data_IF_745267609681
#
_entry.id   IF_745267609681
#
_cell.length_a   1.000
_cell.length_b   1.000
_cell.length_c   1.000
_cell.angle_alpha   90.00
_cell.angle_beta   90.00
_cell.angle_gamma   90.00
#
_symmetry.space_group_name_H-M   'P 1'
#
loop_
_entity.id
_entity.type
_entity.pdbx_description
1 polymer ?
#
# COMPACT_ATOMS: atom_id res chain seq x y z
N UNK A 1 8.41 31.46 -9.12
CA UNK A 1 8.23 30.30 -7.75
C UNK A 1 7.16 30.27 -6.75
N UNK A 2 6.35 31.51 -6.42
CA UNK A 2 5.48 31.91 -5.90
C UNK A 2 4.15 31.95 -6.82
N UNK A 3 4.17 32.61 -7.85
CA UNK A 3 2.56 32.50 -8.12
C UNK A 3 2.68 31.24 -9.02
N UNK A 4 3.75 30.78 -9.88
CA UNK A 4 3.02 28.74 -9.99
C UNK A 4 2.78 28.50 -9.00
N UNK A 5 2.76 28.20 -7.64
CA UNK A 5 2.51 27.26 -6.75
C UNK A 5 0.74 28.02 -6.60
N UNK A 6 0.52 29.33 -6.31
CA UNK A 6 -0.51 29.84 -6.16
C UNK A 6 -1.34 29.44 -7.69
N UNK A 7 -1.07 29.26 -8.38
CA UNK A 7 -1.60 28.78 -9.89
C UNK A 7 -2.12 27.65 -10.17
N UNK A 8 -0.91 26.74 -9.58
CA UNK A 8 -1.12 25.40 -9.77
C UNK A 8 -1.82 24.71 -8.55
N UNK A 9 -2.26 25.17 -7.56
CA UNK A 9 -2.83 25.53 -6.03
C UNK A 9 -4.45 25.38 -6.61
N UNK A 10 -4.64 26.12 -6.94
CA UNK A 10 -5.81 27.10 -7.45
C UNK A 10 -6.44 26.18 -8.31
N UNK A 11 -6.06 26.21 -9.87
CA UNK A 11 -6.40 24.74 -10.89
C UNK A 11 -6.70 23.76 -9.77
N UNK A 12 -5.80 23.17 -9.09
CA UNK A 12 -6.25 22.28 -9.04
C UNK A 12 -6.93 22.11 -8.22
N UNK A 13 -7.32 22.82 -7.15
CA UNK A 13 -8.51 22.52 -6.10
C UNK A 13 -9.76 22.87 -7.49
N UNK A 14 -9.72 23.51 -8.35
CA UNK A 14 -10.72 23.62 -9.27
C UNK A 14 -11.07 22.35 -10.09
N UNK A 15 -9.86 21.68 -10.23
CA UNK A 15 -10.41 20.09 -11.15
C UNK A 15 -11.07 19.53 -9.78
N UNK A 16 -10.42 19.77 -8.83
CA UNK A 16 -10.89 18.76 -7.35
C UNK A 16 -12.97 19.25 -7.20
N UNK A 17 -13.36 20.37 -7.33
CA UNK A 17 -14.86 20.78 -7.06
C UNK A 17 -15.29 20.85 -8.65
N UNK A 18 -14.52 20.68 -9.76
CA UNK A 18 -15.86 19.98 -11.14
C UNK A 18 -15.99 18.45 -10.81
N UNK A 19 -14.79 17.62 -10.61
CA UNK A 19 -15.21 16.45 -10.60
C UNK A 19 -15.72 16.01 -9.58
N UNK A 20 -15.89 16.60 -8.23
CA UNK A 20 -16.68 16.15 -7.01
C UNK A 20 -18.02 16.33 -7.85
N UNK A 21 -18.09 18.05 -8.40
CA UNK A 21 -19.58 18.26 -8.61
C UNK A 21 -20.32 17.60 -9.70
N UNK A 22 -19.65 17.16 -10.97
CA UNK A 22 -20.14 15.51 -11.48
C UNK A 22 -20.10 14.95 -11.01
N UNK A 23 -19.43 13.88 -10.32
CA UNK A 23 -19.98 12.64 -9.58
C UNK A 23 -20.58 12.82 -8.56
N UNK A 24 -21.10 13.39 -7.66
CA UNK A 24 -21.83 13.92 -6.79
C UNK A 24 -23.44 14.43 -7.60
N UNK A 25 -23.29 14.94 -8.63
CA UNK A 25 -24.61 15.30 -9.24
C UNK A 25 -24.95 14.29 -10.00
N UNK A 26 -23.96 13.13 -10.38
CA UNK A 26 -24.48 11.89 -11.35
C UNK A 26 -24.31 10.18 -10.42
N UNK A 27 -24.58 11.05 -9.08
CA UNK A 27 -24.91 9.70 -8.28
C UNK A 27 -25.57 8.68 -8.43
N UNK A 28 -25.19 7.29 -8.03
CA UNK A 28 -26.40 5.86 -8.06
C UNK A 28 -26.12 6.34 -6.39
N UNK A 29 -28.10 6.53 -6.67
CA UNK A 29 -29.02 7.02 -5.37
C UNK A 29 -29.24 5.80 -4.53
N UNK A 30 -28.42 4.38 -5.16
CA UNK A 30 -28.75 3.27 -4.43
C UNK A 30 -27.87 2.22 -4.37
N UNK A 31 -27.69 1.12 -4.45
CA UNK A 31 -26.92 0.23 -4.76
C UNK A 31 -26.58 -0.62 -6.17
N UNK A 32 -25.67 0.03 -6.81
CA UNK A 32 -25.71 -0.62 -8.09
C UNK A 32 -25.54 -2.01 -7.94
N UNK A 33 -25.03 -2.55 -9.38
CA UNK A 33 -24.50 -4.16 -9.50
C UNK A 33 -23.12 -4.53 -8.82
N UNK A 34 -22.85 -5.96 -9.11
CA UNK A 34 -21.71 -6.77 -8.76
C UNK A 34 -21.93 -6.68 -7.07
N UNK A 35 -20.12 -6.37 -6.40
CA UNK A 35 -20.30 -6.04 -4.71
C UNK A 35 -20.50 -5.10 -4.49
N UNK A 36 -20.98 -4.06 -4.91
CA UNK A 36 -21.04 -2.50 -4.23
C UNK A 36 -22.39 -2.79 -3.21
N UNK A 37 -23.51 -3.30 -3.58
CA UNK A 37 -24.49 -3.65 -2.47
C UNK A 37 -23.81 -4.67 -1.29
N UNK A 38 -22.88 -5.36 -0.99
CA UNK A 38 -21.65 -6.06 -0.32
C UNK A 38 -21.21 -4.92 0.31
N UNK A 39 -20.31 -3.99 -0.36
CA UNK A 39 -19.23 -3.18 0.20
C UNK A 39 -20.44 -2.08 1.34
N UNK A 40 -21.70 -1.47 0.80
CA UNK A 40 -22.49 -0.87 1.47
C UNK A 40 -23.23 -1.77 2.77
N UNK A 41 -23.20 -2.73 2.83
CA UNK A 41 -24.15 -3.67 4.13
C UNK A 41 -22.87 -3.67 4.75
N UNK A 42 -21.84 -4.52 4.42
CA UNK A 42 -20.37 -4.75 5.76
C UNK A 42 -20.25 -3.27 5.94
N UNK A 43 -20.38 -2.04 4.85
CA UNK A 43 -19.57 -0.69 5.68
C UNK A 43 -20.95 -0.05 6.72
N UNK A 44 -21.87 -0.79 6.18
CA UNK A 44 -23.06 -0.03 7.19
C UNK A 44 -23.06 -0.66 8.86
N UNK A 45 -22.77 -1.88 9.05
CA UNK A 45 -23.11 -2.48 10.05
C UNK A 45 -21.64 -3.26 10.78
N UNK A 46 -20.64 -2.66 9.80
CA UNK A 46 -19.49 -3.26 9.96
C UNK A 46 -19.57 -4.96 10.21
N UNK A 47 -19.93 -5.69 8.74
CA UNK A 47 -20.25 -7.09 8.33
C UNK A 47 -18.75 -7.23 8.10
N UNK A 48 -18.61 -8.58 7.89
CA UNK A 48 -17.43 -9.72 7.04
C UNK A 48 -17.68 -9.75 5.68
N UNK A 49 -17.42 -9.30 4.21
CA UNK A 49 -17.43 -9.36 2.96
C UNK A 49 -16.51 -10.50 2.84
N UNK A 50 -16.44 -10.56 1.53
CA UNK A 50 -15.89 -11.74 0.44
C UNK A 50 -14.41 -11.27 0.68
N UNK A 51 -13.31 -12.62 0.76
CA UNK A 51 -11.59 -12.12 0.70
C UNK A 51 -11.21 -11.75 -0.11
N UNK A 52 -10.06 -11.06 -0.36
CA UNK A 52 -10.01 -11.00 0.99
C UNK A 52 -10.15 -10.02 1.82
N UNK A 53 -11.27 -9.33 2.06
CA UNK A 53 -12.21 -8.26 2.41
C UNK A 53 -11.55 -6.64 2.25
N UNK A 54 -11.79 -5.73 2.55
CA UNK A 54 -11.47 -4.34 2.56
C UNK A 54 -11.96 -3.87 3.95
N UNK A 55 -11.14 -4.06 4.96
CA UNK A 55 -11.54 -3.64 6.71
C UNK A 55 -11.51 -1.60 6.63
N UNK A 56 -11.03 -1.31 5.62
CA UNK A 56 -10.24 0.39 5.97
C UNK A 56 -11.27 1.08 4.45
N UNK A 57 -12.00 0.07 3.75
CA UNK A 57 -13.00 1.04 3.13
C UNK A 57 -14.43 0.64 3.66
N UNK A 58 -14.63 -0.72 4.61
CA UNK A 58 -15.59 -1.19 5.30
C UNK A 58 -15.45 0.19 6.75
N UNK A 59 -14.47 0.66 7.27
CA UNK A 59 -14.19 1.47 8.59
C UNK A 59 -14.75 2.80 7.91
N UNK A 60 -14.52 3.32 6.57
CA UNK A 60 -14.58 4.78 5.90
C UNK A 60 -16.50 4.28 5.93
N UNK A 61 -16.70 3.56 5.37
CA UNK A 61 -17.94 2.94 4.71
C UNK A 61 -19.03 3.77 5.75
N UNK A 62 -18.57 2.68 6.94
CA UNK A 62 -19.44 3.58 8.15
C UNK A 62 -19.69 4.50 8.33
N UNK A 63 -18.43 5.47 8.45
CA UNK A 63 -17.94 6.43 9.23
C UNK A 63 -18.95 7.68 7.75
N UNK A 64 -19.13 7.22 6.61
CA UNK A 64 -20.31 7.98 5.67
C UNK A 64 -21.77 7.81 5.82
N UNK A 65 -21.81 6.51 5.95
CA UNK A 65 -22.98 5.92 6.50
C UNK A 65 -23.60 6.51 7.89
N UNK A 66 -22.56 7.07 8.68
CA UNK A 66 -23.55 8.40 9.40
C UNK A 66 -24.08 9.59 9.35
N UNK A 67 -23.54 9.77 8.41
CA UNK A 67 -24.16 11.18 7.84
C UNK A 67 -25.74 10.76 7.28
N UNK A 68 -26.14 9.88 6.94
CA UNK A 68 -27.40 9.43 6.77
C UNK A 68 -28.49 9.77 7.46
N UNK A 69 -29.78 10.19 7.24
CA UNK A 69 -30.68 10.74 7.85
C UNK A 69 -31.74 9.61 8.15
N UNK A 70 -31.50 8.73 7.02
CA UNK A 70 -32.30 7.15 7.72
C UNK A 70 -31.28 6.09 6.51
N UNK A 71 -32.42 4.93 6.99
CA UNK A 71 -31.31 3.57 6.77
C UNK A 71 -31.58 3.59 4.85
N UNK A 72 -32.43 4.10 4.14
CA UNK A 72 -32.61 4.30 3.14
C UNK A 72 -31.61 5.21 2.19
N UNK A 73 -31.18 5.81 2.71
CA UNK A 73 -29.79 7.11 2.72
C UNK A 73 -28.31 6.47 2.81
N UNK A 74 -28.29 5.51 3.37
CA UNK A 74 -26.88 4.53 3.36
C UNK A 74 -26.21 4.89 2.18
N UNK A 75 -26.51 3.49 1.47
CA UNK A 75 -26.07 4.32 -0.18
C UNK A 75 -25.76 4.78 -0.49
N UNK A 76 -26.68 6.12 -0.89
CA UNK A 76 -26.27 7.67 -1.07
C UNK A 76 -25.36 7.79 -0.48
N UNK A 77 -25.07 7.70 0.58
CA UNK A 77 -24.01 8.55 1.72
C UNK A 77 -22.50 7.37 1.08
N UNK A 78 -22.64 5.93 1.13
CA UNK A 78 -21.35 5.62 0.34
C UNK A 78 -21.29 5.61 -0.74
N UNK A 79 -21.73 6.07 -1.29
CA UNK A 79 -21.54 5.94 -2.97
C UNK A 79 -20.73 7.88 -3.11
N UNK A 80 -21.16 9.00 -2.35
CA UNK A 80 -20.57 9.86 -1.98
C UNK A 80 -19.60 9.76 -1.68
N UNK A 81 -18.80 8.70 -0.90
CA UNK A 81 -17.60 8.55 -0.15
C UNK A 81 -17.02 8.55 -1.79
N UNK A 82 -16.96 7.47 -2.44
CA UNK A 82 -16.15 6.86 -3.65
C UNK A 82 -16.33 8.45 -4.64
N UNK A 83 -17.11 8.71 -4.99
CA UNK A 83 -17.76 10.72 -5.82
C UNK A 83 -16.31 11.56 -5.23
N UNK A 84 -16.30 11.75 -3.67
CA UNK A 84 -14.89 12.62 -3.09
C UNK A 84 -13.84 11.96 -3.21
N UNK A 85 -13.51 10.51 -3.42
CA UNK A 85 -12.48 9.93 -3.50
C UNK A 85 -11.95 10.02 -4.83
N UNK A 86 -12.92 9.63 -5.39
CA UNK A 86 -12.63 10.12 -7.27
C UNK A 86 -12.55 11.38 -7.45
N UNK A 87 -12.44 12.50 -7.13
CA UNK A 87 -12.37 13.81 -7.07
C UNK A 87 -10.94 14.10 -6.62
N UNK A 88 -10.42 13.16 -5.47
CA UNK A 88 -9.22 13.74 -4.59
C UNK A 88 -8.42 13.17 -5.71
N UNK A 89 -8.32 11.33 -6.39
CA UNK A 89 -7.80 11.30 -7.40
C UNK A 89 -7.34 12.60 -8.75
N UNK A 90 -8.43 12.87 -8.91
CA UNK A 90 -8.08 13.67 -10.60
C UNK A 90 -7.29 15.32 -9.96
N UNK A 91 -7.41 15.76 -8.03
CA UNK A 91 -6.52 16.51 -8.06
C UNK A 91 -5.44 16.32 -8.01
N UNK A 92 -4.81 14.84 -7.24
CA UNK A 92 -3.22 14.09 -7.75
C UNK A 92 -3.01 13.93 -8.88
N UNK A 93 -3.86 13.48 -9.41
CA UNK A 93 -3.00 13.77 -10.99
C UNK A 93 -3.01 14.55 -11.67
N UNK A 94 -3.61 16.20 -11.63
CA UNK A 94 -3.15 17.36 -11.96
C UNK A 94 -2.26 17.48 -11.29
N UNK A 95 -1.92 17.56 -9.90
CA UNK A 95 -0.69 18.31 -9.71
C UNK A 95 0.52 17.07 -10.05
N UNK A 96 0.37 15.84 -10.40
CA UNK A 96 1.67 15.19 -10.63
C UNK A 96 1.74 15.46 -12.16
N UNK A 97 0.76 15.37 -13.05
CA UNK A 97 1.07 16.16 -14.34
C UNK A 97 1.81 17.50 -14.21
N UNK A 98 0.90 18.64 -13.41
CA UNK A 98 1.57 19.53 -13.65
C UNK A 98 3.47 19.27 -12.94
N UNK A 99 3.46 18.66 -12.38
CA UNK A 99 5.11 18.29 -11.79
C UNK A 99 6.10 17.77 -12.94
N UNK A 100 5.36 17.12 -13.28
CA UNK A 100 6.09 16.20 -14.52
C UNK A 100 6.49 17.35 -15.90
N UNK A 101 5.50 17.43 -15.83
CA UNK A 101 5.39 18.85 -17.28
C UNK A 101 6.65 19.88 -16.54
N UNK A 102 6.38 20.38 -15.23
CA UNK A 102 7.52 21.67 -15.22
C UNK A 102 8.77 20.93 -15.20
N UNK A 103 8.69 19.75 -14.65
CA UNK A 103 10.41 19.06 -14.99
C UNK A 103 10.78 19.00 -15.97
N UNK A 104 9.69 18.70 -16.90
CA UNK A 104 10.32 18.63 -18.34
C UNK A 104 11.12 20.05 -18.80
N UNK A 105 10.05 21.63 -18.50
CA UNK A 105 10.35 22.61 -19.30
C UNK A 105 11.00 23.57 -18.75
N UNK A 106 11.39 23.34 -16.98
CA UNK A 106 12.16 24.35 -16.00
C UNK A 106 12.85 23.58 -15.73
N UNK A 107 13.88 23.68 -16.08
CA UNK A 107 15.36 23.32 -15.34
C UNK A 107 15.53 23.92 -14.33
N UNK A 108 15.58 25.31 -14.56
CA UNK A 108 15.94 26.41 -12.66
C UNK A 108 14.60 27.10 -13.27
N UNK A 109 14.43 28.06 -11.77
CA UNK A 109 12.88 28.61 -11.43
C UNK A 109 13.42 30.41 -12.19
N UNK A 110 14.41 30.24 -12.35
CA UNK A 110 14.74 31.49 -13.48
C UNK A 110 14.22 31.43 -14.68
N UNK A 111 13.96 30.47 -15.54
CA UNK A 111 13.62 29.87 -16.88
C UNK A 111 11.77 30.30 -16.63
N UNK A 112 11.47 30.01 -15.93
CA UNK A 112 9.97 30.38 -15.79
C UNK A 112 9.55 31.55 -16.33
N UNK A 113 8.76 31.10 -17.49
CA UNK A 113 8.30 32.21 -18.26
C UNK A 113 6.52 32.32 -17.95
N UNK A 114 5.29 33.66 -18.60
CA UNK A 114 4.24 32.99 -18.61
C UNK A 114 3.99 32.02 -19.53
N UNK A 115 4.37 31.98 -20.74
CA UNK A 115 4.14 30.86 -21.65
C UNK A 115 4.01 29.39 -20.73
N UNK A 116 5.43 29.48 -20.63
CA UNK A 116 5.40 28.14 -20.03
C UNK A 116 4.88 27.65 -18.83
N UNK A 117 4.99 28.67 -18.10
CA UNK A 117 3.58 28.53 -17.06
C UNK A 117 1.88 28.22 -17.59
N UNK A 118 1.36 28.76 -18.89
CA UNK A 118 0.51 28.49 -19.31
C UNK A 118 0.25 27.09 -20.30
N UNK A 119 1.35 27.31 -20.40
CA UNK A 119 2.15 24.96 -20.51
C UNK A 119 1.57 24.00 -20.11
N UNK A 120 2.33 24.58 -18.86
CA UNK A 120 2.05 23.30 -18.12
C UNK A 120 1.00 23.29 -17.15
N UNK A 121 0.64 24.46 -16.69
CA UNK A 121 -0.83 24.05 -16.45
C UNK A 121 -2.15 23.51 -17.18
N UNK A 122 -1.93 24.18 -18.47
CA UNK A 122 -2.60 23.92 -19.42
C UNK A 122 -3.17 22.34 -19.86
N UNK A 123 -1.95 21.93 -19.63
CA UNK A 123 -1.27 20.25 -19.70
C UNK A 123 -1.97 19.35 -18.93
N UNK A 124 -1.47 20.21 -17.48
CA UNK A 124 -2.27 19.86 -15.99
C UNK A 124 -4.32 19.42 -16.27
N UNK A 125 -4.44 20.58 -16.39
CA UNK A 125 -5.71 20.81 -16.69
C UNK A 125 -6.26 19.78 -17.91
N UNK A 126 -6.18 19.76 -18.77
CA UNK A 126 -6.44 18.56 -20.08
C UNK A 126 -6.67 17.33 -19.47
N UNK A 127 -5.27 17.14 -19.25
CA UNK A 127 -4.85 15.60 -18.39
C UNK A 127 -6.20 15.22 -17.84
N UNK A 128 -6.35 16.12 -16.46
CA UNK A 128 -7.17 15.53 -15.55
C UNK A 128 -8.59 15.53 -15.97
N UNK A 129 -9.34 16.75 -16.85
CA UNK A 129 -10.71 16.69 -16.88
C UNK A 129 -10.97 15.53 -18.00
N UNK A 130 -9.80 15.24 -19.00
CA UNK A 130 -10.08 14.01 -19.55
C UNK A 130 -10.09 13.05 -18.94
N UNK A 131 -9.39 12.72 -17.81
CA UNK A 131 -9.69 11.33 -16.82
C UNK A 131 -10.80 11.61 -16.40
N UNK A 132 -11.43 13.06 -15.62
CA UNK A 132 -12.47 13.39 -14.64
C UNK A 132 -13.75 12.59 -16.29
N UNK A 133 -13.57 13.14 -17.27
CA UNK A 133 -14.75 12.45 -18.31
C UNK A 133 -14.82 10.96 -18.91
N UNK A 134 -13.54 10.50 -18.72
CA UNK A 134 -13.40 9.35 -18.74
C UNK A 134 -15.17 7.76 -18.65
N UNK A 135 -15.32 7.22 -19.53
CA UNK A 135 -16.28 6.57 -19.06
C UNK A 135 -16.01 5.45 -17.93
N UNK A 136 -15.03 4.77 -17.73
CA UNK A 136 -14.57 3.59 -16.82
C UNK A 136 -14.61 4.24 -15.50
N UNK A 137 -14.04 5.28 -15.68
CA UNK A 137 -13.41 6.17 -14.35
C UNK A 137 -14.70 6.83 -13.81
N UNK A 138 -15.71 7.57 -14.47
CA UNK A 138 -16.97 7.73 -14.04
C UNK A 138 -17.74 7.03 -13.50
N UNK A 139 -17.66 5.28 -14.38
CA UNK A 139 -18.70 4.68 -14.07
C UNK A 139 -18.27 4.32 -12.23
N UNK A 140 -16.99 3.93 -11.98
CA UNK A 140 -16.81 3.63 -10.72
C UNK A 140 -16.47 4.60 -9.66
N UNK A 141 -16.61 6.35 -10.19
CA UNK A 141 -16.72 7.07 -9.36
C UNK A 141 -18.05 7.52 -8.66
N UNK A 142 -18.75 6.76 -8.97
CA UNK A 142 -20.77 6.83 -8.61
C UNK A 142 -21.04 6.07 -7.63
N UNK A 143 -20.23 5.21 -7.75
CA UNK A 143 -20.92 3.73 -6.79
C UNK A 143 -19.99 3.56 -5.98
N UNK A 144 -20.49 2.70 -4.64
CA UNK A 144 -19.95 2.42 -3.76
C UNK A 144 -18.83 0.54 -3.57
N UNK A 145 -17.70 1.10 -4.48
CA UNK A 145 -16.86 0.27 -5.14
C UNK A 145 -15.27 0.56 -4.42
N UNK A 146 -14.66 -0.27 -4.37
CA UNK A 146 -12.98 -0.42 -3.74
C UNK A 146 -12.05 0.72 -4.73
N UNK A 147 -12.16 0.22 -6.14
CA UNK A 147 -11.78 1.15 -7.00
C UNK A 147 -11.76 2.30 -6.74
N UNK A 148 -12.93 3.35 -6.49
CA UNK A 148 -12.39 5.27 -6.48
C UNK A 148 -11.21 4.93 -5.25
N UNK A 149 -11.10 4.11 -4.39
CA UNK A 149 -10.71 4.10 -3.31
C UNK A 149 -9.05 4.16 -3.68
N UNK A 150 -9.36 3.01 -4.03
CA UNK A 150 -7.68 2.61 -4.97
C UNK A 150 -7.00 3.51 -5.23
N UNK A 151 -7.67 4.13 -6.34
CA UNK A 151 -7.25 5.45 -7.12
C UNK A 151 -6.75 6.17 -6.78
N UNK A 152 -7.43 6.70 -5.34
CA UNK A 152 -7.22 8.07 -4.22
C UNK A 152 -5.35 7.53 -3.88
N UNK A 153 -5.74 6.60 -3.45
CA UNK A 153 -4.14 6.02 -2.85
C UNK A 153 -3.33 5.96 -3.70
N UNK A 154 -3.50 5.35 -5.03
CA UNK A 154 -2.52 5.61 -6.17
C UNK A 154 -2.27 6.84 -6.21
N UNK A 155 -2.93 7.81 -6.54
CA UNK A 155 -2.35 9.62 -7.18
C UNK A 155 -1.87 9.82 -6.14
N UNK A 156 -2.45 9.63 -4.49
CA UNK A 156 -1.88 9.94 -3.84
C UNK A 156 -0.41 9.53 -3.43
N UNK A 157 0.09 8.33 -3.95
CA UNK A 157 1.28 7.81 -3.41
C UNK A 157 1.91 8.06 -4.46
N UNK A 158 1.71 7.92 -5.37
CA UNK A 158 2.13 8.71 -6.90
C UNK A 158 2.89 9.80 -6.73
N UNK A 159 2.27 10.79 -6.32
CA UNK A 159 2.53 12.26 -5.91
C UNK A 159 3.64 12.34 -4.81
N UNK A 160 3.36 11.58 -4.17
CA UNK A 160 4.68 11.60 -2.67
C UNK A 160 5.82 11.26 -3.24
N UNK A 161 6.05 9.75 -3.62
CA UNK A 161 7.28 10.04 -4.83
C UNK A 161 7.96 11.16 -5.43
N UNK A 162 7.32 12.13 -5.50
CA UNK A 162 7.08 12.86 -6.55
C UNK A 162 7.94 13.95 -5.64
N UNK A 163 7.23 14.48 -4.54
CA UNK A 163 7.20 15.28 -3.70
C UNK A 163 8.84 14.87 -3.08
N UNK A 164 8.94 13.75 -2.79
CA UNK A 164 9.79 12.80 -2.44
C UNK A 164 11.11 13.20 -3.22
N UNK A 165 11.51 13.06 -4.19
CA UNK A 165 12.07 13.21 -5.46
C UNK A 165 12.51 15.02 -5.63
N UNK A 166 12.01 15.77 -5.39
CA UNK A 166 12.44 16.84 -5.15
C UNK A 166 13.40 17.46 -4.22
N UNK A 167 12.67 16.80 -3.12
CA UNK A 167 13.57 16.51 -1.58
C UNK A 167 14.12 15.66 -1.18
N UNK A 168 14.84 15.06 -2.01
CA UNK A 168 15.82 13.99 -1.55
C UNK A 168 17.22 13.93 -1.09
N UNK A 169 17.67 15.05 -0.93
CA UNK A 169 19.21 15.40 -0.86
C UNK A 169 18.62 16.48 0.48
N UNK A 170 17.69 16.73 0.97
CA UNK A 170 17.16 17.80 1.96
C UNK A 170 17.21 16.41 3.72
N UNK A 171 18.09 16.97 4.70
CA UNK A 171 17.22 16.82 5.70
C UNK A 171 16.05 15.59 5.94
N UNK A 172 16.30 14.59 6.57
CA UNK A 172 15.18 14.13 7.07
C UNK A 172 14.30 13.60 5.16
N UNK A 173 14.31 13.54 4.22
CA UNK A 173 13.56 13.46 2.80
C UNK A 173 12.63 11.83 3.42
N UNK A 174 13.65 11.26 4.04
CA UNK A 174 12.91 10.06 4.21
C UNK A 174 11.70 9.69 5.00
N UNK A 175 11.21 10.99 5.41
CA UNK A 175 9.75 10.88 6.13
C UNK A 175 8.54 10.57 5.29
N UNK A 176 9.04 10.67 3.78
CA UNK A 176 8.11 10.88 2.58
C UNK A 176 8.00 9.34 2.18
N UNK A 177 9.00 8.99 2.04
CA UNK A 177 9.01 7.07 2.00
C UNK A 177 8.40 6.15 3.06
N UNK A 178 8.57 6.98 4.17
CA UNK A 178 7.41 6.21 5.39
C UNK A 178 6.23 6.36 5.41
N UNK A 179 5.49 7.36 5.12
CA UNK A 179 4.65 8.08 4.61
C UNK A 179 4.14 7.20 3.37
N UNK A 180 4.33 7.02 2.07
CA UNK A 180 4.05 6.23 1.13
C UNK A 180 4.07 4.59 1.87
N UNK A 181 4.72 4.23 2.62
CA UNK A 181 4.49 3.04 3.21
C UNK A 181 3.35 3.02 4.20
N UNK A 182 3.14 3.83 4.97
CA UNK A 182 1.74 4.00 5.40
C UNK A 182 0.53 3.90 4.71
N UNK A 183 0.79 4.63 3.39
CA UNK A 183 -0.52 5.23 2.52
C UNK A 183 -0.48 3.95 2.20
N UNK A 184 0.39 2.95 1.34
CA UNK A 184 0.63 1.69 1.02
C UNK A 184 -0.16 0.51 1.62
N UNK A 185 0.13 0.35 3.10
CA UNK A 185 -0.51 -0.29 4.64
C UNK A 185 -2.01 -0.07 4.58
N UNK A 186 -2.41 1.32 4.73
CA UNK A 186 -3.83 1.29 4.48
C UNK A 186 -4.63 1.26 3.33
N UNK A 187 -4.21 1.01 2.19
CA UNK A 187 -4.55 0.28 0.76
C UNK A 187 -4.34 -0.84 0.76
N UNK A 188 -3.45 -2.13 1.49
CA UNK A 188 -3.91 -3.05 1.37
C UNK A 188 -5.58 -3.44 2.14
N UNK A 189 -5.83 -2.78 3.43
CA UNK A 189 -7.45 -2.56 3.67
C UNK A 189 -8.35 -1.85 3.06
N UNK A 190 -7.80 -1.89 1.81
CA UNK A 190 -8.71 -1.55 0.66
C UNK A 190 -8.50 -2.39 -0.71
N UNK A 191 -7.91 -2.55 -1.34
CA UNK A 191 -7.51 -3.13 -2.67
C UNK A 191 -5.45 -3.30 -2.39
N UNK A 192 -5.09 -4.61 -2.81
CA UNK A 192 -4.17 -4.73 -3.20
C UNK A 192 -3.33 -3.99 -4.80
N UNK A 193 -4.37 -3.24 -5.42
CA UNK A 193 -3.92 -2.94 -6.73
C UNK A 193 -3.21 -1.55 -6.48
N UNK A 194 -3.01 -0.81 -5.54
CA UNK A 194 -1.89 0.61 -4.97
C UNK A 194 -0.84 0.17 -5.08
N UNK A 195 -0.48 -1.52 -4.74
CA UNK A 195 1.16 -2.58 -4.75
C UNK A 195 1.48 -2.01 -5.91
N UNK A 196 1.39 -1.97 -7.04
CA UNK A 196 1.32 -1.81 -8.65
C UNK A 196 2.57 -0.39 -8.65
N UNK A 197 2.09 0.39 -8.03
CA UNK A 197 2.92 1.79 -8.00
C UNK A 197 4.48 1.50 -6.71
N UNK A 198 4.79 0.83 -6.62
CA UNK A 198 6.38 0.19 -5.55
C UNK A 198 6.91 -0.06 -7.08
N UNK A 199 6.71 -0.53 -8.05
CA UNK A 199 8.03 -0.55 -9.18
C UNK A 199 8.09 1.09 -10.01
N UNK A 200 7.28 1.68 -10.10
CA UNK A 200 7.21 3.20 -10.23
C UNK A 200 8.18 4.26 -9.41
N UNK A 201 7.99 3.76 -8.06
CA UNK A 201 8.82 4.21 -6.27
C UNK A 201 10.20 4.14 -6.85
N UNK A 202 10.57 2.76 -6.86
CA UNK A 202 11.69 2.38 -6.87
C UNK A 202 12.30 2.91 -8.16
N UNK A 203 11.84 3.04 -9.19
CA UNK A 203 12.22 3.88 -10.43
C UNK A 203 12.66 5.00 -10.64
N UNK A 204 11.77 5.57 -9.47
CA UNK A 204 12.23 7.44 -9.59
C UNK A 204 13.25 7.52 -7.90
N UNK A 205 13.29 6.13 -7.40
CA UNK A 205 14.16 6.46 -6.27
C UNK A 205 15.71 6.21 -6.99
N UNK A 206 16.01 5.20 -7.98
CA UNK A 206 16.89 4.61 -8.37
C UNK A 206 17.41 6.38 -9.21
N UNK A 207 16.50 6.64 -10.26
CA UNK A 207 16.86 7.66 -11.01
C UNK A 207 17.33 8.72 -10.19
N UNK A 208 17.23 9.25 -9.05
CA UNK A 208 17.25 10.04 -8.33
C UNK A 208 18.77 10.10 -7.78
N UNK A 209 18.48 9.21 -7.08
CA UNK A 209 19.86 8.82 -6.58
C UNK A 209 21.32 7.94 -6.83
N UNK A 210 21.12 7.45 -7.89
CA UNK A 210 22.22 7.28 -8.61
C UNK A 210 22.51 7.79 -10.00
N UNK A 211 23.93 8.39 -10.10
CA UNK A 211 24.50 8.76 -11.33
C UNK A 211 24.72 7.86 -12.50
N UNK A 212 23.99 9.07 -13.60
CA UNK A 212 23.93 7.90 -14.84
C UNK A 212 24.86 8.75 -15.56
N UNK A 213 25.77 8.02 -16.34
CA UNK A 213 26.84 8.27 -16.90
C UNK A 213 26.78 8.03 -18.20
N UNK A 214 26.50 6.92 -18.62
CA UNK A 214 25.87 6.57 -20.21
C UNK A 214 24.92 5.91 -20.21
N UNK A 215 24.65 5.37 -21.40
CA UNK A 215 22.81 5.07 -21.60
C UNK A 215 22.84 3.74 -21.77
N UNK A 216 24.61 3.10 -21.73
CA UNK A 216 24.18 1.56 -21.57
C UNK A 216 24.21 1.21 -19.81
N UNK A 217 25.09 2.01 -19.24
CA UNK A 217 25.10 1.85 -17.78
C UNK A 217 23.63 2.04 -17.13
N UNK A 218 23.06 3.09 -18.19
CA UNK A 218 21.97 3.41 -17.42
C UNK A 218 20.63 2.40 -17.88
N UNK A 219 20.57 1.53 -18.61
CA UNK A 219 19.66 0.72 -19.11
C UNK A 219 20.02 -0.67 -18.02
N UNK A 220 21.18 -0.81 -17.84
CA UNK A 220 21.55 -2.09 -17.06
C UNK A 220 21.03 -1.87 -15.50
N UNK A 221 21.68 -0.31 -15.27
CA UNK A 221 21.10 -0.33 -13.66
C UNK A 221 19.25 0.00 -13.77
N UNK A 222 18.91 0.45 -15.01
CA UNK A 222 17.26 0.54 -14.60
C UNK A 222 16.45 -1.20 -14.13
N UNK A 223 17.07 -1.78 -15.78
CA UNK A 223 16.75 -3.53 -15.51
C UNK A 223 17.16 -4.28 -14.31
N UNK A 224 18.31 -3.48 -13.36
CA UNK A 224 18.10 -3.83 -11.87
C UNK A 224 17.53 -3.53 -10.84
N UNK A 225 16.92 -2.11 -11.44
CA UNK A 225 16.32 -1.30 -10.32
C UNK A 225 14.42 -1.71 -10.38
N UNK A 226 14.48 -2.52 -11.52
CA UNK A 226 12.98 -3.03 -12.32
C UNK A 226 12.85 -4.44 -11.36
N UNK A 227 13.76 -5.53 -11.53
CA UNK A 227 14.19 -6.57 -10.59
C UNK A 227 14.10 -6.06 -8.96
N UNK A 228 15.05 -5.41 -8.54
CA UNK A 228 14.45 -5.18 -7.32
C UNK A 228 12.74 -4.46 -6.81
N UNK A 229 12.63 -3.99 -7.71
CA UNK A 229 11.33 -3.50 -7.65
C UNK A 229 10.48 -4.45 -7.63
N UNK A 230 10.44 -5.81 -8.71
CA UNK A 230 9.63 -6.75 -8.44
C UNK A 230 9.92 -7.77 -7.31
N UNK A 231 11.15 -7.62 -6.52
CA UNK A 231 11.71 -8.41 -5.06
C UNK A 231 10.55 -7.68 -4.29
N UNK A 232 10.78 -6.60 -4.04
CA UNK A 232 10.32 -5.84 -2.93
C UNK A 232 8.56 -6.20 -3.02
N UNK A 233 7.93 -5.57 -4.63
CA UNK A 233 6.69 -6.00 -4.65
C UNK A 233 6.18 -7.58 -4.29
N UNK A 234 7.16 -8.51 -4.32
CA UNK A 234 6.81 -9.60 -4.09
C UNK A 234 6.77 -9.94 -2.11
N UNK A 235 7.81 -9.31 -2.19
CA UNK A 235 8.33 -9.32 -0.52
C UNK A 235 6.98 -8.76 0.14
N UNK A 236 6.51 -7.94 0.18
CA UNK A 236 5.15 -7.32 0.05
C UNK A 236 3.90 -8.01 -0.10
N UNK A 237 3.93 -8.43 -1.18
CA UNK A 237 2.69 -9.18 -1.74
C UNK A 237 2.50 -10.63 -1.26
N UNK A 238 3.42 -11.40 -1.04
CA UNK A 238 3.73 -12.81 -0.62
C UNK A 238 4.38 -13.26 0.54
N UNK A 239 5.18 -11.85 0.83
CA UNK A 239 6.14 -12.13 2.52
C UNK A 239 4.94 -11.49 3.57
N UNK A 240 5.56 -9.99 3.54
CA UNK A 240 4.75 -9.79 4.67
C UNK A 240 3.21 -10.04 4.67
N UNK A 241 2.56 -9.65 3.96
CA UNK A 241 1.06 -10.09 3.91
C UNK A 241 0.23 -10.87 4.78
N UNK A 242 1.20 -12.48 3.61
CA UNK A 242 0.37 -13.82 4.56
C UNK A 242 1.48 -14.22 5.30
N UNK A 243 2.70 -13.81 5.96
CA UNK A 243 3.54 -13.75 6.82
C UNK A 243 3.48 -13.52 8.32
N UNK A 244 2.82 -12.62 8.74
CA UNK A 244 2.33 -12.24 9.87
C UNK A 244 1.56 -13.31 10.06
N UNK A 245 0.60 -13.53 9.88
CA UNK A 245 -0.58 -14.53 10.23
C UNK A 245 0.28 -15.65 9.94
N UNK A 246 1.11 -16.35 9.41
CA UNK A 246 1.83 -17.83 9.13
C UNK A 246 2.38 -18.07 10.44
N UNK A 247 3.22 -17.10 10.68
CA UNK A 247 4.73 -17.09 12.29
C UNK A 247 3.26 -16.70 13.25
N UNK A 248 2.54 -15.92 13.28
CA UNK A 248 1.73 -15.94 14.34
C UNK A 248 0.44 -17.24 14.34
N UNK A 249 0.45 -17.73 13.24
CA UNK A 249 -0.36 -19.21 13.45
C UNK A 249 0.70 -19.98 14.18
N UNK A 250 1.97 -20.18 13.74
CA UNK A 250 3.19 -21.24 14.37
C UNK A 250 3.32 -20.87 15.81
N UNK A 251 3.14 -19.76 16.41
CA UNK A 251 3.19 -19.45 17.77
C UNK A 251 2.08 -19.85 18.40
N UNK A 252 0.81 -19.72 18.05
CA UNK A 252 -0.08 -20.22 18.41
C UNK A 252 -0.52 -21.95 18.89
N UNK A 253 0.20 -22.71 17.27
CA UNK A 253 0.26 -23.82 17.32
C UNK A 253 1.09 -24.17 18.16
N UNK A 254 2.16 -23.83 18.56
CA UNK A 254 3.16 -23.67 19.57
C UNK A 254 3.19 -23.91 21.09
N UNK A 255 2.35 -22.59 21.38
CA UNK A 255 1.59 -22.25 22.83
C UNK A 255 0.38 -23.29 23.12
N UNK A 256 -0.08 -23.43 22.09
CA UNK A 256 -1.54 -24.48 22.23
C UNK A 256 -1.40 -25.82 22.16
N UNK A 257 -0.63 -26.13 21.18
CA UNK A 257 -0.95 -27.78 20.99
C UNK A 257 0.76 -28.14 21.56
N UNK A 258 1.23 -27.78 22.28
CA UNK A 258 3.02 -28.15 22.91
C UNK A 258 2.48 -27.86 24.00
N UNK A 259 2.42 -26.06 24.54
CA UNK A 259 2.52 -26.49 25.99
C UNK A 259 1.30 -26.32 26.63
N UNK A 260 -0.08 -26.61 26.14
CA UNK A 260 -1.25 -26.55 26.40
C UNK A 260 -1.77 -25.11 26.98
N UNK A 261 -1.31 -24.26 26.85
CA UNK A 261 -2.20 -22.90 26.71
C UNK A 261 -3.79 -22.69 26.30
N UNK A 262 -4.01 -21.55 27.15
CA UNK A 262 -5.39 -21.11 26.18
C UNK A 262 -5.72 -20.80 24.85
N UNK A 263 -6.41 -20.79 24.33
CA UNK A 263 -6.65 -20.30 22.74
C UNK A 263 -6.21 -18.85 22.58
N UNK A 264 -5.51 -18.10 21.13
CA UNK A 264 -5.09 -16.62 21.58
C UNK A 264 -3.75 -16.34 21.85
N UNK A 265 -3.30 -17.34 23.42
CA UNK A 265 -1.91 -17.14 24.26
C UNK A 265 -1.07 -16.93 23.17
N UNK A 266 -0.48 -17.70 22.14
CA UNK A 266 0.63 -18.11 21.20
C UNK A 266 0.40 -16.45 20.20
N UNK A 267 -0.44 -15.91 19.80
CA UNK A 267 -0.84 -14.82 19.16
C UNK A 267 -0.15 -13.72 19.61
N UNK A 268 -0.74 -13.39 21.22
CA UNK A 268 -0.67 -12.55 21.77
C UNK A 268 0.93 -12.12 22.07
N UNK A 269 1.99 -13.38 22.76
CA UNK A 269 3.24 -13.60 22.47
C UNK A 269 3.53 -13.31 21.42
N UNK A 270 3.55 -13.08 20.37
CA UNK A 270 4.16 -12.75 19.22
C UNK A 270 3.63 -11.69 19.14
N UNK A 271 2.60 -10.76 19.27
CA UNK A 271 2.77 -9.69 18.53
C UNK A 271 3.29 -8.88 19.99
N UNK A 272 3.27 -8.85 20.99
CA UNK A 272 4.41 -8.47 21.75
C UNK A 272 5.68 -8.81 21.63
N UNK A 273 6.19 -10.14 21.21
CA UNK A 273 7.94 -10.05 20.69
C UNK A 273 7.99 -9.61 19.63
N UNK A 274 7.00 -9.50 18.40
CA UNK A 274 7.37 -8.62 17.00
C UNK A 274 7.64 -7.21 17.42
N UNK A 275 6.53 -6.58 18.27
CA UNK A 275 6.36 -4.89 18.84
C UNK A 275 8.03 -4.54 19.41
N UNK A 276 8.11 -6.12 20.39
CA UNK A 276 9.27 -5.53 21.45
C UNK A 276 10.40 -5.57 19.88
N UNK A 277 10.68 -6.61 19.21
CA UNK A 277 12.10 -7.12 18.39
C UNK A 277 11.98 -5.50 17.47
N UNK A 278 10.91 -5.16 16.91
CA UNK A 278 11.01 -3.90 16.28
C UNK A 278 11.45 -2.61 16.95
N UNK A 279 11.09 -2.40 17.81
CA UNK A 279 11.57 -1.34 18.72
C UNK A 279 12.92 -1.11 19.06
N UNK A 280 13.67 -2.50 19.45
CA UNK A 280 14.54 -3.21 19.81
C UNK A 280 15.80 -2.45 18.23
N UNK A 281 15.35 -3.23 16.77
CA UNK A 281 15.89 -2.64 16.03
C UNK A 281 16.13 -1.55 15.16
N UNK A 282 14.88 -0.67 15.80
CA UNK A 282 14.68 0.66 15.70
C UNK A 282 15.75 1.65 16.56
N UNK A 283 15.86 1.14 17.73
CA UNK A 283 16.58 1.61 19.03
C UNK A 283 18.24 1.35 18.23
N UNK A 284 18.90 0.12 18.35
CA UNK A 284 19.90 -0.06 17.72
C UNK A 284 20.36 0.35 16.05
N UNK A 285 19.40 1.01 15.67
CA UNK A 285 19.76 1.55 14.07
C UNK A 285 19.76 3.28 14.69
N UNK A 286 19.25 3.85 15.51
CA UNK A 286 19.52 5.09 16.07
C UNK A 286 21.10 5.51 16.91
N UNK A 287 21.12 4.44 18.43
CA UNK A 287 21.61 4.75 18.94
C UNK A 287 23.30 3.64 18.91
N UNK A 288 22.88 2.81 18.22
CA UNK A 288 23.77 1.55 18.21
C UNK A 288 25.36 1.48 17.82
N UNK A 289 26.02 1.16 18.55
CA UNK A 289 27.76 1.41 18.46
C UNK A 289 27.87 -0.40 17.56
N UNK A 290 27.08 -1.01 18.06
CA UNK A 290 27.55 -2.33 17.63
C UNK A 290 26.84 -2.84 16.40
N UNK A 291 27.50 -3.30 15.28
CA UNK A 291 27.02 -3.76 13.91
C UNK A 291 26.49 -4.78 14.11
N UNK A 292 26.72 -5.62 14.65
CA UNK A 292 26.23 -7.10 15.25
C UNK A 292 25.09 -7.18 15.72
N UNK A 293 24.89 -6.62 16.53
CA UNK A 293 23.37 -6.36 17.14
C UNK A 293 22.39 -5.31 15.98
N UNK A 294 22.21 -4.65 15.51
CA UNK A 294 22.26 -4.05 14.65
C UNK A 294 21.74 -5.11 13.66
N UNK A 295 22.44 -5.71 13.17
CA UNK A 295 21.94 -6.99 11.97
C UNK A 295 21.56 -7.39 12.03
N UNK A 296 21.60 -8.32 13.59
CA UNK A 296 20.69 -9.19 14.35
C UNK A 296 19.07 -8.61 14.25
N UNK A 297 18.71 -7.25 15.15
CA UNK A 297 17.68 -6.81 15.56
C UNK A 297 17.04 -6.93 13.78
N UNK A 298 17.62 -6.34 13.57
CA UNK A 298 17.17 -6.36 11.86
C UNK A 298 16.39 -7.42 10.87
N UNK A 299 17.59 -8.77 11.38
CA UNK A 299 16.96 -9.93 10.77
C UNK A 299 16.20 -10.92 11.62
N UNK A 300 15.80 -10.63 13.00
CA UNK A 300 15.31 -10.74 13.65
C UNK A 300 13.70 -10.35 13.31
N UNK A 301 13.67 -9.09 13.06
CA UNK A 301 11.98 -7.96 12.65
C UNK A 301 11.85 -8.81 11.07
N UNK A 302 12.90 -8.59 10.33
CA UNK A 302 12.19 -9.50 9.11
C UNK A 302 11.84 -11.06 9.24
N UNK A 303 12.42 -11.56 10.05
CA UNK A 303 11.87 -13.02 10.19
C UNK A 303 10.63 -13.27 11.13
N UNK A 304 10.40 -12.49 11.79
CA UNK A 304 8.89 -11.86 12.89
C UNK A 304 7.91 -11.59 11.95
N UNK A 305 8.18 -11.02 11.12
CA UNK A 305 7.38 -10.18 9.97
C UNK A 305 6.56 -11.21 8.90
N UNK A 306 7.24 -12.72 8.92
CA UNK A 306 6.95 -13.46 7.85
C UNK A 306 7.91 -13.20 6.34
N UNK A 307 8.27 -12.11 6.10
CA UNK A 307 8.71 -11.77 4.98
C UNK A 307 9.37 -12.96 4.24
N UNK A 308 10.44 -13.69 4.66
CA UNK A 308 10.85 -14.86 3.81
C UNK A 308 10.51 -16.24 3.91
N UNK A 309 9.19 -16.57 4.54
CA UNK A 309 8.68 -17.24 4.92
C UNK A 309 7.48 -17.49 3.71
N UNK A 310 7.76 -18.31 2.77
CA UNK A 310 7.00 -18.06 1.37
C UNK A 310 6.77 -19.63 1.22
N UNK A 311 4.97 -19.76 1.07
CA UNK A 311 4.68 -21.33 1.20
C UNK A 311 3.91 -22.23 2.57
N UNK A 312 3.77 -23.12 2.26
CA UNK A 312 3.48 -24.13 3.72
C UNK A 312 4.32 -25.17 4.11
N UNK A 313 4.44 -25.48 5.23
CA UNK A 313 4.76 -26.41 5.50
C UNK A 313 6.48 -26.51 5.96
N UNK A 314 7.19 -27.53 5.79
CA UNK A 314 8.82 -27.92 6.04
C UNK A 314 9.20 -26.80 4.96
N UNK A 315 8.79 -26.53 4.10
CA UNK A 315 9.75 -26.34 2.63
C UNK A 315 9.59 -24.11 2.88
N UNK A 316 8.73 -23.76 3.28
CA UNK A 316 8.41 -22.10 4.04
C UNK A 316 9.40 -22.23 4.94
N UNK A 317 9.84 -22.84 5.98
CA UNK A 317 10.82 -22.68 6.81
C UNK A 317 12.52 -22.78 6.28
N UNK A 318 12.47 -24.22 5.33
CA UNK A 318 13.97 -24.12 4.23
C UNK A 318 14.05 -22.75 3.94
N UNK A 319 13.13 -22.20 2.68
CA UNK A 319 13.45 -20.89 2.27
C UNK A 319 13.75 -19.97 2.88
N UNK A 320 13.00 -19.94 3.94
CA UNK A 320 12.90 -18.74 5.05
C UNK A 320 14.11 -18.35 5.71
N UNK A 321 14.65 -19.84 5.94
CA UNK A 321 16.28 -19.84 6.38
C UNK A 321 17.92 -19.48 5.71
N UNK A 322 16.71 -19.88 4.21
CA UNK A 322 18.05 -19.54 2.89
C UNK A 322 18.07 -18.17 2.86
N UNK A 323 16.75 -17.58 2.94
CA UNK A 323 16.67 -15.94 2.54
C UNK A 323 17.32 -15.01 3.80
N UNK A 324 17.25 -15.72 5.11
CA UNK A 324 17.63 -15.04 6.20
C UNK A 324 19.30 -14.67 6.16
N UNK A 325 20.07 -16.46 5.81
CA UNK A 325 21.16 -16.60 5.38
C UNK A 325 21.99 -15.72 4.31
N UNK A 326 21.25 -15.40 3.19
CA UNK A 326 21.79 -15.27 2.33
C UNK A 326 21.46 -13.05 2.93
N UNK A 327 20.19 -13.16 3.28
CA UNK A 327 20.23 -11.56 3.89
C UNK A 327 21.35 -10.90 5.35
N UNK A 328 21.85 -12.01 5.85
CA UNK A 328 23.01 -11.78 6.64
C UNK A 328 23.90 -12.17 6.28
N UNK A 329 24.60 -12.25 4.92
CA UNK A 329 25.70 -12.18 4.30
C UNK A 329 25.62 -11.06 3.43
N UNK A 330 24.30 -10.60 3.19
CA UNK A 330 24.58 -8.98 2.38
C UNK A 330 24.89 -7.84 3.42
N UNK A 331 24.10 -8.34 4.93
CA UNK A 331 24.20 -7.12 5.81
C UNK A 331 26.07 -7.23 6.32
N UNK A 332 26.94 -7.97 6.41
CA UNK A 332 28.39 -8.67 6.47
C UNK A 332 29.01 -7.80 5.22
N UNK A 333 28.34 -7.75 4.19
CA UNK A 333 29.15 -7.22 3.00
C UNK A 333 30.17 -5.44 3.12
N UNK A 334 30.65 -5.70 2.70
CA UNK A 334 31.94 -4.09 2.87
C UNK A 334 32.38 -3.78 1.21
N UNK A 335 32.20 -2.38 1.22
CA UNK A 335 32.89 -2.57 -0.29
C UNK A 335 33.33 -0.93 0.08
N UNK A 336 34.21 -0.75 -0.49
CA UNK A 336 35.27 0.53 -0.19
C UNK A 336 35.59 0.49 1.29
N UNK A 337 35.54 -0.48 1.98
CA UNK A 337 35.60 -0.30 3.67
C UNK A 337 34.34 0.10 4.36
N UNK A 338 33.33 0.75 3.59
CA UNK A 338 32.07 0.75 4.11
C UNK A 338 30.87 -0.24 4.35
N UNK A 339 30.16 -0.55 5.02
CA UNK A 339 29.00 -1.70 4.72
C UNK A 339 28.06 -1.37 4.06
N UNK A 340 27.70 -1.85 2.72
CA UNK A 340 26.98 -1.93 2.20
C UNK A 340 25.60 -1.39 1.84
N UNK A 341 24.96 -2.24 3.24
CA UNK A 341 23.92 -1.76 3.55
C UNK A 341 24.18 -0.61 5.13
N UNK A 342 23.68 0.67 4.46
CA UNK A 342 23.94 1.52 5.99
C UNK A 342 23.07 1.73 7.26
N UNK A 343 23.30 2.34 7.81
CA UNK A 343 22.67 2.36 8.98
C UNK A 343 21.39 2.65 8.67
N UNK A 344 21.49 3.84 8.44
CA UNK A 344 20.25 4.60 7.85
C UNK A 344 19.43 4.01 6.64
N UNK A 345 19.68 2.84 5.70
CA UNK A 345 19.16 2.18 5.23
C UNK A 345 18.33 0.99 5.83
N UNK A 346 18.86 0.64 6.88
CA UNK A 346 18.07 -0.18 8.15
C UNK A 346 16.76 0.19 8.39
N UNK A 347 17.18 1.29 9.22
CA UNK A 347 16.06 2.63 10.04
C UNK A 347 15.25 2.55 8.80
N UNK A 348 15.51 3.41 7.74
CA UNK A 348 14.22 3.60 6.94
C UNK A 348 13.85 2.38 6.67
N UNK A 349 13.94 1.35 6.25
CA UNK A 349 13.27 -0.13 5.86
C UNK A 349 12.48 -0.48 7.37
N UNK A 350 12.92 -0.41 8.32
CA UNK A 350 12.38 -0.64 9.20
C UNK A 350 10.79 0.48 9.41
N UNK A 351 11.46 1.67 10.16
CA UNK A 351 10.37 2.20 9.44
C UNK A 351 9.10 2.58 8.44
N UNK A 352 9.50 1.83 7.56
CA UNK A 352 8.91 1.42 6.57
C UNK A 352 7.91 -0.04 6.83
N UNK A 353 8.37 -1.06 7.10
CA UNK A 353 7.71 -1.95 7.49
C UNK A 353 6.97 -2.07 8.47
N UNK A 354 7.42 -0.99 9.53
CA UNK A 354 6.58 -0.94 10.82
C UNK A 354 5.50 0.20 10.11
N UNK A 355 5.36 0.95 9.45
CA UNK A 355 4.28 1.91 9.13
C UNK A 355 3.65 1.09 8.70
N UNK A 356 4.10 0.43 7.18
CA UNK A 356 3.26 -0.77 6.31
C UNK A 356 1.97 -1.36 7.64
N UNK A 357 2.99 -1.75 8.55
CA UNK A 357 2.09 -3.11 9.54
C UNK A 357 1.22 -1.88 9.90
N UNK A 358 1.32 -0.59 10.54
CA UNK A 358 0.69 -0.21 11.30
C UNK A 358 -0.66 0.11 10.19
N UNK A 359 -0.96 0.78 8.99
CA UNK A 359 -1.70 0.33 7.99
C UNK A 359 -2.53 -0.99 7.53
N UNK A 360 -1.55 -1.40 7.42
CA UNK A 360 -1.95 -3.41 7.52
C UNK A 360 -2.81 -3.51 9.06
N UNK A 361 -2.60 -3.12 10.20
CA UNK A 361 -3.77 -3.78 10.97
C UNK A 361 -5.20 -3.55 11.03
N UNK A 362 -5.74 -2.58 9.93
CA UNK A 362 -6.73 -2.89 9.87
C UNK A 362 -7.57 -4.17 9.63
N UNK A 363 -6.43 -5.00 9.31
CA UNK A 363 -7.13 -6.29 9.11
C UNK A 363 -7.68 -6.71 10.63
N UNK A 364 -6.86 -6.66 11.57
CA UNK A 364 -7.30 -6.84 12.90
C UNK A 364 -9.40 -6.67 12.84
N UNK A 365 -9.90 -5.65 12.15
CA UNK A 365 -11.30 -5.40 12.84
C UNK A 365 -12.17 -6.36 11.73
N UNK A 366 -11.30 -7.40 10.76
CA UNK A 366 -11.87 -8.34 10.12
C UNK A 366 -12.29 -9.76 11.29
N UNK A 367 -11.28 -9.75 11.98
CA UNK A 367 -11.40 -11.13 13.32
C UNK A 367 -11.90 -10.47 14.23
N UNK A 368 -12.10 -9.30 14.74
CA UNK A 368 -12.77 -8.76 16.03
C UNK A 368 -14.24 -8.54 15.30
N UNK A 369 -14.85 -8.89 14.13
CA UNK A 369 -16.13 -8.82 13.74
C UNK A 369 -16.62 -9.53 13.02
N UNK A 370 -15.94 -11.08 12.47
CA UNK A 370 -16.39 -12.42 12.68
C UNK A 370 -16.18 -13.02 14.30
N UNK A 371 -15.41 -13.01 14.94
CA UNK A 371 -15.75 -13.56 16.25
C UNK A 371 -16.83 -12.78 17.18
N UNK A 372 -18.07 -11.81 16.16
CA UNK A 372 -19.02 -11.49 16.73
C UNK A 372 -20.48 -12.07 16.81
N UNK A 373 -20.46 -12.28 15.08
CA UNK A 373 -20.81 -13.35 14.63
C UNK A 373 -22.12 -12.76 14.00
N UNK A 374 -21.54 -11.77 13.02
CA UNK A 374 -22.18 -10.91 12.46
C UNK A 374 -23.39 -11.13 11.28
N UNK A 375 -24.67 -10.89 11.11
CA UNK A 375 -25.50 -11.91 9.99
C UNK A 375 -24.66 -11.95 8.73
N UNK A 376 -23.76 -10.99 7.88
CA UNK A 376 -22.50 -11.25 7.09
C UNK A 376 -21.02 -11.55 7.30
N UNK A 377 -20.67 -12.67 7.47
CA UNK A 377 -19.41 -13.17 8.26
C UNK A 377 -18.98 -14.08 6.72
N UNK A 378 -18.86 -13.98 5.70
CA UNK A 378 -18.24 -15.16 4.93
C UNK A 378 -16.61 -15.59 4.73
N UNK A 379 -16.45 -16.67 5.10
CA UNK A 379 -15.59 -17.44 5.91
C UNK A 379 -15.08 -17.58 6.89
N UNK A 380 -15.78 -16.66 8.48
CA UNK A 380 -15.94 -16.65 9.97
C UNK A 380 -14.59 -16.84 9.30
N UNK A 381 -13.75 -15.55 9.18
CA UNK A 381 -12.23 -15.39 9.74
C UNK A 381 -11.87 -15.08 11.32
N UNK A 382 -12.11 -15.59 12.14
CA UNK A 382 -12.19 -15.45 13.51
C UNK A 382 -11.17 -15.61 14.59
N UNK A 383 -10.18 -16.19 13.99
CA UNK A 383 -8.78 -16.44 14.13
C UNK A 383 -7.91 -16.63 13.62
N UNK A 384 -6.68 -16.61 13.78
CA UNK A 384 -5.09 -16.36 12.83
C UNK A 384 -5.37 -17.47 11.66
N UNK A 385 -5.70 -18.80 12.12
CA UNK A 385 -5.80 -19.86 10.83
C UNK A 385 -6.73 -19.32 9.72
N UNK A 386 -8.13 -19.57 10.10
CA UNK A 386 -8.80 -18.77 9.63
C UNK A 386 -9.14 -17.24 8.29
N UNK A 387 -8.19 -16.51 9.74
CA UNK A 387 -7.90 -15.31 8.95
C UNK A 387 -6.90 -15.68 7.67
N UNK A 388 -5.80 -16.91 7.73
CA UNK A 388 -5.04 -17.05 6.85
C UNK A 388 -5.36 -17.36 5.61
N UNK A 389 -6.67 -18.58 5.66
CA UNK A 389 -7.35 -18.89 4.38
C UNK A 389 -7.97 -17.59 3.91
N UNK A 390 -8.61 -16.54 4.19
CA UNK A 390 -9.88 -15.85 3.87
C UNK A 390 -8.55 -14.31 3.33
N UNK A 391 -7.44 -14.23 3.63
CA UNK A 391 -6.48 -13.45 2.70
C UNK A 391 -6.19 -14.42 1.36
N UNK A 392 -5.68 -15.73 1.74
CA UNK A 392 -4.95 -16.20 0.60
C UNK A 392 -6.12 -17.07 -0.44
N UNK A 393 -7.57 -16.75 -0.27
CA UNK A 393 -8.54 -16.72 -0.77
C UNK A 393 -9.05 -18.02 -1.36
N UNK A 394 -8.41 -18.92 -0.56
CA UNK A 394 -8.38 -20.51 -0.58
C UNK A 394 -10.03 -21.07 -1.09
N UNK A 395 -11.23 -19.96 -0.80
CA UNK A 395 -12.58 -20.58 -1.45
C UNK A 395 -12.98 -20.56 -2.95
N UNK A 396 -11.69 -19.72 -3.78
CA UNK A 396 -11.68 -19.75 -5.25
C UNK A 396 -10.94 -20.01 -5.48
N UNK A 397 -9.91 -21.24 -5.09
CA UNK A 397 -9.12 -22.33 -5.35
C UNK A 397 -7.64 -21.43 -6.53
N UNK A 398 -7.18 -22.25 -6.84
CA UNK A 398 -5.55 -21.96 -7.86
C UNK A 398 -6.13 -22.01 -9.26
N UNK A 399 -5.58 -20.75 -9.63
CA UNK A 399 -5.67 -20.69 -11.32
C UNK A 399 -4.43 -20.58 -11.51
N UNK A 400 -3.92 -21.89 -12.39
CA UNK A 400 -2.36 -21.64 -13.09
C UNK A 400 -2.34 -20.08 -14.07
N UNK A 401 -1.16 -19.52 -14.22
CA UNK A 401 -0.47 -18.47 -14.60
C UNK A 401 -0.47 -18.50 -16.29
N UNK A 402 0.42 -19.88 -16.28
CA UNK A 402 0.63 -19.96 -17.75
C UNK A 402 0.09 -21.25 -18.95
N UNK A 403 -0.60 -22.06 -17.94
CA UNK A 403 -1.01 -22.97 -19.01
C UNK A 403 -2.55 -23.54 -17.94
N UNK A 404 -3.81 -23.14 -18.52
CA UNK A 404 -4.76 -23.28 -17.88
C UNK A 404 -5.82 -24.10 -18.88
N UNK A 405 -6.81 -24.90 -18.00
CA UNK A 405 -8.24 -25.40 -19.10
C UNK A 405 -8.69 -24.57 -19.88
N UNK A 406 -8.44 -25.19 -21.46
CA UNK A 406 -9.35 -24.27 -22.41
C UNK A 406 -10.84 -24.63 -22.06
N UNK A 407 -11.43 -23.71 -23.02
CA UNK A 407 -13.10 -23.91 -23.24
C UNK A 407 -12.95 -25.45 -23.63
N UNK A 408 -12.34 -25.77 -24.80
CA UNK A 408 -12.34 -27.47 -25.48
C UNK A 408 -11.56 -28.50 -24.71
N UNK A 409 -10.90 -28.13 -23.33
CA UNK A 409 -9.83 -28.69 -22.93
C UNK A 409 -11.17 -30.12 -22.47
N UNK A 410 -10.67 -31.11 -22.01
CA UNK A 410 -11.26 -33.33 -21.82
C UNK A 410 -10.41 -33.12 -20.28
#
# INVERSE_FOLDING_TARGET
MKQFRLVDNVLGWLTFLIAAFVYCSTIEPTASFWDCPEFITTGNKLEVGHPPGAPFFMLTSNLFGQFASDQSQVAYMVNIMSALLSAITILFLFWSVSHLTRKLLVKDWSEMTTAKLITIEASALVGALIYTFSDTFWYSAVEAEVYAYSSAFTAVVFWLILKWEDQADQPQSDRWLILIMYMTGLSIGVHLLNLLCLPAIVLVYYYRKFPHKDPKSDLKGSIWALVISGIILAAVLYGLVPGIVQVGGWFELFFVNTLGCPFNTGLIIYLIVLISCLIWAIYETYNGENALRCNISFIASVALLGIPFYGHGVWAVVIGVVVLAALWFILQRKFEGKPLVSQRIKNTALLCMLMLLIGYSSYAVIVIRSSANPPMDQNSPEDIFTLGSYLSRDQYGSRPLFYGHQYTSQ
#
